data_IF_053399438980
#
_entry.id   IF_053399438980
#
_cell.length_a   1.000
_cell.length_b   1.000
_cell.length_c   1.000
_cell.angle_alpha   90.00
_cell.angle_beta   90.00
_cell.angle_gamma   90.00
#
_symmetry.space_group_name_H-M   'P 1'
#
loop_
_entity.id
_entity.type
_entity.pdbx_description
1 polymer ?
#
# COMPACT_ATOMS: atom_id res chain seq x y z
N UNK A 1 6.64 15.41 -5.77
CA UNK A 1 5.85 14.07 -5.40
C UNK A 1 6.26 12.74 -5.58
N UNK A 2 7.06 11.85 -4.96
CA UNK A 2 7.37 10.86 -5.15
C UNK A 2 6.25 9.89 -6.13
N UNK A 3 6.91 8.82 -6.69
CA UNK A 3 6.69 7.59 -6.80
C UNK A 3 5.53 7.22 -6.12
N UNK A 4 5.30 6.58 -4.91
CA UNK A 4 5.16 6.19 -3.94
C UNK A 4 3.90 6.87 -3.45
N UNK A 5 4.36 8.55 -3.29
CA UNK A 5 3.32 9.50 -2.80
C UNK A 5 2.37 9.49 -3.68
N UNK A 6 2.42 9.24 -5.16
CA UNK A 6 1.64 9.43 -6.84
C UNK A 6 0.41 8.14 -6.26
N UNK A 7 1.28 6.66 -6.32
CA UNK A 7 0.49 5.12 -5.36
C UNK A 7 -0.49 6.08 -4.48
N UNK A 8 0.48 6.18 -3.31
CA UNK A 8 -1.15 6.75 -2.03
C UNK A 8 -2.35 7.19 -2.83
N UNK A 9 -1.92 8.51 -2.85
CA UNK A 9 -2.86 9.28 -3.65
C UNK A 9 -4.02 8.74 -4.95
N UNK A 10 -3.75 8.06 -5.26
CA UNK A 10 -4.54 7.00 -6.47
C UNK A 10 -4.73 6.39 -5.79
N UNK A 11 -4.28 5.50 -4.77
CA UNK A 11 -4.83 4.16 -4.50
C UNK A 11 -6.40 5.02 -3.02
N UNK A 12 -5.58 5.58 -2.17
CA UNK A 12 -6.68 6.88 -1.80
C UNK A 12 -7.82 7.36 -2.06
N UNK A 13 -7.76 7.97 -3.53
CA UNK A 13 -8.85 8.48 -3.97
C UNK A 13 -9.63 7.16 -4.33
N UNK A 14 -9.61 6.49 -4.82
CA UNK A 14 -10.13 5.06 -5.36
C UNK A 14 -10.53 3.92 -4.09
N UNK A 15 -10.20 4.19 -3.37
CA UNK A 15 -10.40 3.50 -1.93
C UNK A 15 -11.42 3.96 -1.24
N UNK A 16 -12.57 3.21 -0.49
CA UNK A 16 -13.38 3.41 0.46
C UNK A 16 -12.41 3.74 1.68
N UNK A 17 -13.17 4.65 2.58
CA UNK A 17 -12.48 4.94 4.00
C UNK A 17 -11.28 4.24 4.74
N UNK A 18 -12.48 3.31 4.91
CA UNK A 18 -11.60 1.42 5.43
C UNK A 18 -10.73 1.10 5.17
N UNK A 19 -10.36 1.65 3.17
CA UNK A 19 -8.84 0.92 2.77
C UNK A 19 -8.20 2.21 2.48
N UNK A 20 -8.45 3.28 2.99
CA UNK A 20 -7.44 3.97 2.76
C UNK A 20 -6.23 4.10 3.50
N UNK A 21 -5.01 4.10 3.17
CA UNK A 21 -3.78 3.66 3.23
C UNK A 21 -3.19 4.83 4.00
N UNK A 22 -1.45 5.19 4.80
CA UNK A 22 -0.72 5.81 4.88
C UNK A 22 0.55 5.07 4.13
N UNK A 23 1.49 6.40 4.25
CA UNK A 23 3.19 5.69 3.84
C UNK A 23 3.57 5.20 4.89
N UNK A 24 3.50 4.52 6.14
CA UNK A 24 3.57 3.43 6.76
C UNK A 24 3.75 2.13 6.11
N UNK A 25 2.07 2.39 6.02
CA UNK A 25 1.45 0.98 5.44
C UNK A 25 2.23 0.32 3.68
N UNK A 26 2.64 1.57 3.20
CA UNK A 26 3.30 1.52 1.97
C UNK A 26 4.75 0.87 2.44
N UNK A 27 5.35 1.34 3.44
CA UNK A 27 6.83 1.25 3.96
C UNK A 27 6.47 -0.02 3.86
N UNK A 28 5.64 -0.93 4.88
CA UNK A 28 5.52 -2.19 5.18
C UNK A 28 5.16 -3.29 3.91
N UNK A 29 4.20 -2.92 3.37
CA UNK A 29 4.00 -3.49 2.33
C UNK A 29 5.40 -3.88 1.22
N UNK A 30 6.21 -2.93 1.16
CA UNK A 30 7.20 -2.88 0.24
C UNK A 30 8.39 -3.81 0.75
N UNK A 31 8.30 -3.74 2.26
CA UNK A 31 8.98 -4.81 2.87
C UNK A 31 9.11 -5.78 2.87
N UNK A 32 7.89 -6.13 2.92
CA UNK A 32 6.97 -7.83 3.15
C UNK A 32 7.15 -8.41 1.83
N UNK A 33 6.72 -7.07 1.07
CA UNK A 33 6.08 -8.18 -0.38
C UNK A 33 7.67 -7.95 -1.40
N UNK A 34 8.68 -7.54 -1.07
CA UNK A 34 9.67 -6.89 -2.05
C UNK A 34 10.01 -7.57 -3.38
N UNK A 35 9.48 -8.91 -3.73
CA UNK A 35 9.30 -9.86 -4.71
C UNK A 35 8.41 -9.36 -5.61
N UNK A 36 7.78 -7.99 -5.42
CA UNK A 36 6.58 -7.55 -6.27
C UNK A 36 6.80 -6.51 -7.02
N UNK A 37 8.12 -5.69 -6.26
CA UNK A 37 8.73 -4.58 -6.79
C UNK A 37 10.18 -4.59 -7.53
N UNK A 38 9.66 -4.49 -9.02
CA UNK A 38 10.65 -5.23 -10.06
C UNK A 38 11.26 -3.29 -9.93
N UNK A 39 12.75 -3.00 -9.18
CA UNK A 39 13.21 -1.22 -9.12
C UNK A 39 12.31 -0.54 -7.92
N UNK A 40 12.43 0.91 -7.98
CA UNK A 40 12.20 1.91 -7.10
C UNK A 40 10.92 1.95 -7.51
N UNK A 41 10.02 1.11 -8.54
CA UNK A 41 8.96 1.27 -9.59
C UNK A 41 7.76 1.57 -7.98
N UNK A 42 6.79 2.35 -8.95
CA UNK A 42 4.64 1.80 -8.13
C UNK A 42 4.11 2.16 -9.02
N UNK A 43 3.88 0.77 -9.55
CA UNK A 43 2.92 0.87 -10.77
C UNK A 43 1.60 0.51 -10.06
N UNK A 44 0.52 1.58 -10.13
CA UNK A 44 -0.73 1.41 -9.47
C UNK A 44 -1.71 0.35 -9.99
N UNK A 45 -1.45 -0.44 -11.72
CA UNK A 45 -2.24 -1.39 -12.55
C UNK A 45 -1.79 -2.72 -12.04
N UNK A 46 -0.60 -2.57 -11.22
CA UNK A 46 0.19 -3.76 -10.65
C UNK A 46 0.17 -4.28 -9.13
N UNK A 47 0.47 -2.79 -8.46
CA UNK A 47 0.49 -3.07 -6.90
C UNK A 47 -1.04 -2.99 -6.44
N UNK A 48 -2.01 -2.18 -6.48
CA UNK A 48 -3.06 -1.93 -6.47
C UNK A 48 -3.74 -3.04 -5.79
N UNK A 49 -4.11 -3.80 -6.46
CA UNK A 49 -4.15 -5.27 -6.19
C UNK A 49 -3.71 -6.14 -5.39
N UNK A 50 -2.62 -6.01 -5.45
CA UNK A 50 -1.67 -7.10 -4.67
C UNK A 50 -1.66 -6.46 -2.99
N UNK A 51 -1.94 -4.82 -2.99
CA UNK A 51 -1.49 -4.11 -1.98
C UNK A 51 -3.25 -4.03 -1.24
N UNK A 52 -4.21 -4.27 -1.66
CA UNK A 52 -5.45 -4.71 -1.27
C UNK A 52 -5.71 -5.59 -0.04
N UNK A 53 -5.15 -7.02 -1.20
CA UNK A 53 -4.70 -7.81 -0.74
C UNK A 53 -4.44 -7.84 0.65
N UNK A 54 -3.26 -7.58 0.81
CA UNK A 54 -2.12 -7.42 1.95
C UNK A 54 -3.00 -6.53 3.16
N UNK A 55 -3.40 -5.63 2.60
CA UNK A 55 -4.14 -4.53 3.71
C UNK A 55 -5.35 -5.12 4.37
N UNK A 56 -6.09 -6.02 3.74
CA UNK A 56 -7.26 -6.92 4.10
C UNK A 56 -6.85 -7.95 4.76
N UNK A 57 -5.09 -8.65 4.76
CA UNK A 57 -4.81 -9.33 5.65
C UNK A 57 -4.58 -9.17 7.04
N UNK A 58 -4.53 -8.21 6.83
CA UNK A 58 -4.21 -7.46 8.30
C UNK A 58 -5.41 -7.48 9.60
N UNK A 59 -4.60 -7.61 10.80
CA UNK A 59 -6.07 -7.62 11.94
C UNK A 59 -5.62 -5.77 12.00
N UNK A 60 -6.92 -5.88 12.95
CA UNK A 60 -6.91 -4.69 13.16
C UNK A 60 -5.84 -3.75 13.76
N UNK A 61 -5.21 -4.43 14.73
CA UNK A 61 -4.09 -4.38 15.62
C UNK A 61 -2.67 -4.34 14.92
N UNK A 62 -2.63 -4.96 13.99
CA UNK A 62 -1.17 -5.13 13.15
C UNK A 62 -0.98 -3.46 11.77
N UNK A 63 -2.82 -3.31 11.99
CA UNK A 63 -2.64 -2.30 10.69
C UNK A 63 -2.83 -1.00 11.79
N UNK A 64 -3.12 -0.79 13.45
CA UNK A 64 -2.80 0.17 14.04
C UNK A 64 -1.33 0.38 14.34
N UNK A 65 -0.61 -0.73 14.77
CA UNK A 65 0.83 -0.90 14.86
C UNK A 65 1.43 -0.49 13.37
N UNK A 66 1.12 -0.49 12.57
CA UNK A 66 2.05 0.13 11.71
C UNK A 66 1.93 1.61 11.27
N UNK A 67 0.41 2.02 11.29
CA UNK A 67 -0.30 3.37 11.05
C UNK A 67 0.87 4.63 11.85
#
# INVERSE_FOLDING_TARGET
>A
MTKKQQFLLEHNRLSPLNLQATISLLSRFRIERASLFKENNWPVDKLRRPFILWLISLTSEERKNIN
#
